data_IF_131190183618
#
_entry.id   IF_131190183618
#
_cell.length_a   1.000
_cell.length_b   1.000
_cell.length_c   1.000
_cell.angle_alpha   90.00
_cell.angle_beta   90.00
_cell.angle_gamma   90.00
#
_symmetry.space_group_name_H-M   'P 1'
#
loop_
_entity.id
_entity.type
_entity.pdbx_description
1 polymer ?
#
# COMPACT_ATOMS: atom_id res chain seq x y z
N UNK A 1 4.86 -6.83 28.95
CA UNK A 1 4.52 -5.47 28.21
C UNK A 1 4.14 -4.53 28.43
N UNK A 2 4.72 -3.63 27.84
CA UNK A 2 4.43 -1.65 28.55
C UNK A 2 3.50 -1.49 28.01
N UNK A 3 2.49 -1.89 27.13
CA UNK A 3 1.44 -1.38 26.35
C UNK A 3 -0.01 -1.75 27.13
N UNK A 4 -0.73 -0.99 26.70
CA UNK A 4 -2.16 -1.00 27.15
C UNK A 4 -2.96 -1.74 26.25
N UNK A 5 -3.87 -2.47 26.53
CA UNK A 5 -4.52 -3.43 25.94
C UNK A 5 -5.30 -2.58 24.75
N UNK A 6 -5.00 -3.01 23.53
CA UNK A 6 -5.57 -2.51 22.25
C UNK A 6 -6.00 -1.20 21.84
N UNK A 7 -6.63 -0.48 21.25
CA UNK A 7 -6.71 1.19 20.69
C UNK A 7 -7.38 1.16 19.18
N UNK A 8 -8.68 1.63 19.57
CA UNK A 8 -9.00 1.81 18.34
C UNK A 8 -9.24 3.39 18.08
N UNK A 9 -8.59 3.21 16.68
CA UNK A 9 -8.19 4.25 15.63
C UNK A 9 -8.49 4.30 14.15
N UNK A 10 -8.30 5.17 13.54
CA UNK A 10 -8.62 4.90 11.99
C UNK A 10 -8.67 6.58 11.37
N UNK A 11 -8.87 6.40 9.57
CA UNK A 11 -8.45 7.58 8.90
C UNK A 11 -10.44 7.52 8.48
N UNK A 12 -10.96 8.84 8.41
CA UNK A 12 -12.27 9.05 8.17
C UNK A 12 -12.51 7.73 6.46
N UNK A 13 -13.37 6.96 6.38
CA UNK A 13 -13.75 6.13 5.25
C UNK A 13 -13.67 4.75 5.59
N UNK A 14 -12.36 4.23 5.77
CA UNK A 14 -11.75 3.25 6.51
C UNK A 14 -11.87 2.96 7.88
N UNK A 15 -12.29 1.52 7.76
CA UNK A 15 -12.39 0.36 9.53
C UNK A 15 -11.50 0.41 9.66
N UNK A 16 -10.00 -0.16 8.94
CA UNK A 16 -8.71 -0.72 8.92
C UNK A 16 -7.34 -0.24 8.48
N UNK A 17 -6.44 -0.90 8.54
CA UNK A 17 -4.96 -0.49 8.52
C UNK A 17 -4.28 0.26 9.24
N UNK A 18 -4.73 0.48 10.30
CA UNK A 18 -4.39 1.68 11.58
C UNK A 18 -4.39 0.31 12.76
N UNK A 19 -3.49 0.03 13.48
CA UNK A 19 -3.57 -0.63 15.03
C UNK A 19 -3.26 0.46 16.00
N UNK A 20 -4.12 0.85 16.58
CA UNK A 20 -3.98 1.64 18.14
C UNK A 20 -2.88 0.86 19.17
N UNK A 21 -2.28 1.79 19.38
CA UNK A 21 -0.93 1.28 20.67
C UNK A 21 -0.78 2.58 21.70
N UNK A 22 -1.11 2.38 23.11
CA UNK A 22 -0.60 3.40 24.13
C UNK A 22 -0.43 2.58 24.70
N UNK A 23 0.50 3.34 25.37
CA UNK A 23 1.94 3.31 26.34
C UNK A 23 1.03 3.00 28.22
N UNK A 24 1.77 2.04 28.78
CA UNK A 24 1.30 1.73 30.17
C UNK A 24 1.55 2.76 31.19
N UNK A 25 2.55 3.35 30.53
CA UNK A 25 3.26 4.46 31.85
C UNK A 25 3.56 6.10 30.84
N UNK A 26 2.35 6.63 30.71
CA UNK A 26 2.32 7.73 30.00
C UNK A 26 3.41 9.08 30.51
N UNK A 27 3.10 8.80 31.90
CA UNK A 27 4.09 9.91 32.47
C UNK A 27 5.34 10.08 32.34
N UNK A 28 6.05 9.03 32.26
CA UNK A 28 7.37 8.15 32.23
C UNK A 28 8.23 8.20 30.68
N UNK A 29 7.21 8.22 30.06
CA UNK A 29 7.24 7.86 28.48
C UNK A 29 6.64 8.59 27.73
N UNK A 30 6.32 10.00 27.72
CA UNK A 30 5.46 11.11 27.03
C UNK A 30 5.37 10.99 25.68
N UNK A 31 6.68 10.67 24.77
CA UNK A 31 6.54 10.46 23.38
C UNK A 31 6.53 9.05 23.03
N UNK A 32 6.00 8.14 24.01
CA UNK A 32 5.08 6.73 23.16
C UNK A 32 4.01 6.81 23.85
N UNK A 33 3.30 7.66 24.49
CA UNK A 33 1.82 7.46 24.54
C UNK A 33 0.88 7.39 24.03
N UNK A 34 1.30 7.69 22.89
CA UNK A 34 0.28 7.25 21.51
C UNK A 34 1.21 6.88 20.33
N UNK A 35 1.67 5.52 20.44
CA UNK A 35 2.15 4.91 19.22
C UNK A 35 1.94 4.22 18.02
N UNK A 36 0.71 4.11 17.54
CA UNK A 36 0.16 4.02 16.72
C UNK A 36 0.63 3.26 15.23
N UNK A 37 0.49 2.33 15.06
CA UNK A 37 0.90 1.74 13.51
C UNK A 37 0.39 1.51 12.56
N UNK A 38 0.69 2.67 11.28
CA UNK A 38 0.21 2.43 10.01
C UNK A 38 0.57 1.68 9.10
N UNK A 39 -0.23 0.40 8.42
CA UNK A 39 0.12 -0.14 7.36
C UNK A 39 0.22 0.15 5.98
N UNK A 40 0.84 0.26 5.47
CA UNK A 40 0.56 0.77 3.82
C UNK A 40 0.75 -0.78 2.77
N UNK A 41 0.21 -0.82 1.74
CA UNK A 41 0.18 -1.80 0.64
C UNK A 41 1.20 -1.73 0.12
N UNK A 42 2.20 -2.53 -0.23
CA UNK A 42 3.47 -2.63 -1.31
C UNK A 42 3.16 -2.89 -2.39
N UNK A 43 3.39 -2.74 -3.54
CA UNK A 43 3.86 -3.18 -4.67
C UNK A 43 4.44 -4.65 -4.60
N UNK A 44 3.17 -5.24 -5.90
CA UNK A 44 3.42 -6.67 -5.78
C UNK A 44 5.10 -7.21 -5.85
N UNK A 45 5.17 -8.57 -5.48
CA UNK A 45 6.22 -8.52 -5.54
C UNK A 45 7.32 -7.94 -4.75
N UNK A 46 6.95 -6.92 -4.03
CA UNK A 46 8.41 -6.07 -2.84
C UNK A 46 9.30 -5.55 -4.23
N UNK A 47 9.04 -4.78 -5.30
CA UNK A 47 9.69 -4.01 -5.81
C UNK A 47 9.63 -2.67 -5.78
N UNK A 48 10.58 -1.76 -5.35
CA UNK A 48 10.71 -0.18 -5.29
C UNK A 48 11.64 0.79 -6.21
N UNK A 49 11.01 1.88 -6.47
CA UNK A 49 12.13 3.04 -6.52
C UNK A 49 12.49 3.52 -5.85
N UNK A 50 13.66 4.53 -5.64
CA UNK A 50 14.25 5.14 -4.53
C UNK A 50 13.12 6.28 -4.62
N UNK A 51 13.01 6.52 -5.60
CA UNK A 51 11.86 7.36 -5.61
C UNK A 51 10.87 7.47 -4.58
N UNK A 52 9.96 6.28 -4.62
CA UNK A 52 8.93 5.71 -4.04
C UNK A 52 9.38 5.76 -2.47
N UNK A 53 10.31 4.95 -1.99
CA UNK A 53 10.99 4.98 -0.86
C UNK A 53 11.07 6.26 -0.46
N UNK A 54 11.39 7.04 -0.94
CA UNK A 54 12.16 8.15 -0.39
C UNK A 54 10.86 9.38 -0.32
N UNK A 55 9.89 8.88 -1.13
CA UNK A 55 8.45 9.63 -0.98
C UNK A 55 7.75 9.22 0.38
N UNK A 56 8.01 7.64 0.65
CA UNK A 56 7.71 7.22 1.91
C UNK A 56 8.22 7.44 3.25
N UNK A 57 9.14 7.63 3.24
CA UNK A 57 10.30 8.31 4.36
C UNK A 57 10.34 9.58 4.81
N UNK A 58 10.18 10.59 3.32
CA UNK A 58 9.57 12.06 3.62
C UNK A 58 8.32 11.99 4.76
N UNK A 59 6.94 11.57 4.11
CA UNK A 59 5.70 11.83 4.68
C UNK A 59 6.19 10.86 6.23
N UNK A 60 7.03 9.79 6.50
CA UNK A 60 7.24 9.10 7.50
C UNK A 60 7.58 10.11 8.62
N UNK A 61 8.72 10.60 8.23
CA UNK A 61 9.57 11.77 8.76
C UNK A 61 9.15 12.90 9.30
N UNK A 62 7.84 13.02 8.89
CA UNK A 62 7.19 14.10 9.11
C UNK A 62 5.86 14.39 10.26
N UNK A 63 5.53 13.14 10.16
CA UNK A 63 4.51 12.80 11.09
C UNK A 63 5.03 11.56 12.26
N UNK A 64 5.88 10.95 11.98
CA UNK A 64 5.66 9.62 12.94
C UNK A 64 7.44 9.52 13.36
N UNK A 65 7.62 8.41 14.31
CA UNK A 65 8.77 8.13 14.71
C UNK A 65 10.21 8.15 13.65
N UNK A 66 9.73 7.70 12.93
CA UNK A 66 11.15 7.68 11.96
C UNK A 66 11.38 6.17 11.78
N UNK A 67 10.75 5.00 12.55
CA UNK A 67 11.00 3.85 12.86
C UNK A 67 9.75 2.80 11.80
N UNK A 68 10.43 2.02 11.23
CA UNK A 68 9.52 1.42 10.48
C UNK A 68 9.81 -0.19 10.47
N UNK A 69 9.15 -1.21 9.71
CA UNK A 69 9.41 -2.37 9.26
C UNK A 69 9.21 -2.14 8.02
N UNK A 70 10.02 -2.86 6.80
CA UNK A 70 10.51 -4.00 5.61
C UNK A 70 10.55 -5.35 5.81
N UNK A 71 8.99 -6.03 5.50
CA UNK A 71 8.16 -5.25 5.79
C UNK A 71 7.35 -6.32 7.13
N UNK A 72 6.09 -5.90 6.64
CA UNK A 72 5.37 -7.02 8.20
C UNK A 72 5.36 -8.17 6.82
N UNK A 73 4.95 -8.96 8.20
CA UNK A 73 4.78 -10.48 7.66
C UNK A 73 3.95 -11.22 6.84
N UNK A 74 2.70 -10.39 6.71
CA UNK A 74 1.97 -10.31 5.72
C UNK A 74 2.42 -9.60 4.28
N UNK A 75 3.18 -8.86 4.57
CA UNK A 75 3.42 -8.04 3.42
C UNK A 75 3.61 -6.42 3.45
N UNK A 76 2.85 -6.06 4.26
CA UNK A 76 2.90 -4.62 4.38
C UNK A 76 3.96 -3.74 4.85
N UNK A 77 4.37 -2.66 4.38
CA UNK A 77 5.16 -1.80 4.60
C UNK A 77 4.71 -1.21 5.99
N UNK A 78 5.45 -1.18 7.55
CA UNK A 78 4.84 -0.63 8.36
C UNK A 78 5.47 0.61 9.08
N UNK A 79 4.74 1.31 8.98
CA UNK A 79 4.99 2.39 9.47
C UNK A 79 4.83 2.89 10.88
N UNK A 80 5.93 2.75 11.68
CA UNK A 80 5.89 2.62 13.63
C UNK A 80 5.63 3.69 14.19
N UNK A 81 4.56 4.03 14.94
CA UNK A 81 4.91 4.75 16.06
C UNK A 81 4.36 6.28 15.68
N UNK A 82 2.88 6.89 15.56
CA UNK A 82 2.59 8.58 15.21
C UNK A 82 1.34 8.26 16.23
N UNK A 83 1.19 9.72 16.54
CA UNK A 83 0.17 10.02 16.92
C UNK A 83 -1.28 9.89 16.54
N UNK A 84 -2.30 10.13 17.00
CA UNK A 84 -4.09 10.20 16.87
C UNK A 84 -3.94 11.38 15.68
N UNK A 85 -3.64 12.78 15.72
CA UNK A 85 -4.28 13.64 14.90
C UNK A 85 -3.58 13.38 13.55
N UNK A 86 -2.07 12.98 13.61
CA UNK A 86 -1.23 12.79 12.55
C UNK A 86 -1.74 11.71 11.24
N UNK A 87 -2.59 11.03 12.23
CA UNK A 87 -3.34 9.69 11.53
C UNK A 87 -3.68 10.32 9.55
N UNK A 88 -4.83 11.54 9.68
CA UNK A 88 -5.45 11.86 8.65
C UNK A 88 -4.32 12.39 7.49
N UNK A 89 -3.62 13.46 8.12
CA UNK A 89 -2.26 14.31 7.30
C UNK A 89 -1.13 13.00 6.68
N UNK A 90 -1.11 11.80 7.65
CA UNK A 90 -0.62 11.08 6.53
C UNK A 90 -1.14 10.35 5.53
N UNK A 91 -2.62 9.65 6.13
CA UNK A 91 -3.27 9.52 4.80
C UNK A 91 -3.91 10.39 3.48
N UNK A 92 -3.98 12.02 3.90
CA UNK A 92 -3.91 12.52 3.06
C UNK A 92 -2.82 12.89 2.01
N UNK A 93 -1.58 12.80 2.55
CA UNK A 93 -0.32 12.91 1.57
C UNK A 93 -0.27 11.45 1.14
N UNK A 94 -0.80 10.77 1.68
CA UNK A 94 -0.23 9.07 0.60
C UNK A 94 -1.35 8.84 -0.51
N UNK A 95 -2.22 9.28 -0.04
CA UNK A 95 -3.35 8.87 -1.08
C UNK A 95 -3.20 10.34 -2.13
N UNK A 96 -2.56 11.17 -2.17
CA UNK A 96 -2.45 12.29 -3.00
C UNK A 96 -1.40 11.45 -4.27
N UNK A 97 -0.42 10.72 -3.45
CA UNK A 97 0.47 10.05 -4.53
C UNK A 97 -0.02 8.74 -4.91
N UNK A 98 -0.82 8.42 -4.64
CA UNK A 98 -1.91 7.10 -5.27
C UNK A 98 -1.39 5.66 -4.05
N UNK A 99 -0.89 6.23 -2.79
CA UNK A 99 -0.95 4.83 -1.92
C UNK A 99 -2.25 4.78 -1.51
N UNK A 100 -2.12 3.31 -0.95
CA UNK A 100 -3.68 3.15 0.00
C UNK A 100 -2.98 2.35 1.33
N UNK A 101 -4.26 2.07 2.25
CA UNK A 101 -3.49 1.18 3.66
C UNK A 101 -4.02 -0.34 3.58
N UNK A 102 -3.28 -0.68 3.97
CA UNK A 102 -2.94 -1.88 4.34
C UNK A 102 -4.31 -2.80 5.27
N UNK A 103 -4.69 -3.76 4.82
CA UNK A 103 -5.78 -4.65 5.65
C UNK A 103 -5.00 -4.68 7.09
N UNK A 104 -6.50 -4.74 7.86
CA UNK A 104 -5.93 -5.20 9.37
C UNK A 104 -7.59 -5.71 10.11
N UNK A 105 -7.77 -5.68 11.20
CA UNK A 105 -9.24 -6.31 11.97
C UNK A 105 -9.40 -7.28 11.32
N UNK A 106 -11.30 -7.81 11.12
CA UNK A 106 -11.77 -8.60 10.66
C UNK A 106 -12.25 -8.17 9.00
N UNK A 107 -11.12 -7.29 8.04
CA UNK A 107 -11.10 -7.27 6.68
C UNK A 107 -10.01 -7.91 6.04
N UNK A 108 -10.54 -8.30 4.52
CA UNK A 108 -9.52 -8.62 3.36
C UNK A 108 -8.10 -8.37 4.23
N UNK A 109 -7.10 -8.74 4.38
CA UNK A 109 -6.07 -8.68 4.32
C UNK A 109 -4.86 -8.17 3.17
N UNK A 110 -3.66 -7.56 3.49
CA UNK A 110 -3.19 -7.19 1.99
C UNK A 110 -2.71 -8.59 1.38
N UNK A 111 -3.11 -8.93 -0.15
CA UNK A 111 -2.58 -9.42 -0.90
C UNK A 111 -0.92 -9.58 -0.27
N UNK A 112 -0.01 -10.60 -0.60
CA UNK A 112 1.25 -10.24 -0.99
C UNK A 112 1.46 -11.71 -2.22
N UNK A 113 2.71 -11.96 -2.87
CA UNK A 113 3.14 -13.13 -3.94
C UNK A 113 4.49 -12.87 -3.67
N UNK A 114 4.86 -14.39 -4.35
CA UNK A 114 6.64 -14.57 -4.47
C UNK A 114 7.15 -13.14 -5.84
N UNK A 115 8.25 -13.44 -5.78
CA UNK A 115 8.74 -12.41 -7.24
C UNK A 115 8.31 -12.52 -8.35
N UNK A 116 7.59 -13.73 -8.54
CA UNK A 116 6.96 -14.21 -9.74
C UNK A 116 8.07 -14.34 -10.85
N UNK A 117 7.40 -14.33 -12.05
CA UNK A 117 8.47 -14.61 -13.59
C UNK A 117 9.38 -13.37 -13.76
N UNK A 118 9.35 -12.21 -13.27
CA UNK A 118 9.95 -10.85 -13.40
C UNK A 118 11.27 -11.47 -12.88
N UNK A 119 11.93 -11.85 -12.36
CA UNK A 119 13.02 -12.99 -11.74
C UNK A 119 13.22 -14.78 -12.05
N UNK A 120 12.04 -14.93 -11.53
CA UNK A 120 11.92 -16.71 -11.59
C UNK A 120 12.16 -17.22 -13.06
N UNK A 121 12.95 -16.94 -13.65
CA UNK A 121 13.11 -18.20 -15.09
C UNK A 121 13.04 -19.64 -14.21
N UNK A 122 13.04 -20.64 -13.39
CA UNK A 122 13.15 -21.44 -12.93
C UNK A 122 11.97 -21.96 -12.09
N UNK A 123 10.98 -20.85 -12.37
CA UNK A 123 9.55 -21.17 -11.67
C UNK A 123 8.02 -21.34 -12.43
N UNK A 124 8.19 -22.20 -13.54
CA UNK A 124 8.09 -22.10 -14.81
C UNK A 124 6.77 -23.31 -14.42
N UNK A 125 5.61 -22.91 -13.68
CA UNK A 125 4.32 -23.41 -14.17
C UNK A 125 3.24 -22.78 -12.84
N UNK A 126 3.02 -21.24 -13.61
CA UNK A 126 2.01 -21.05 -13.29
C UNK A 126 2.00 -19.60 -13.80
N UNK A 127 0.94 -18.26 -14.55
CA UNK A 127 0.62 -17.40 -14.46
C UNK A 127 0.18 -16.82 -13.67
N UNK A 128 0.72 -15.80 -12.55
CA UNK A 128 0.03 -15.11 -11.74
C UNK A 128 -0.71 -13.98 -12.11
N UNK A 129 -1.74 -13.96 -12.47
CA UNK A 129 -2.81 -12.55 -12.41
C UNK A 129 -3.55 -12.60 -11.02
N UNK A 130 -3.67 -10.77 -10.78
CA UNK A 130 -4.46 -10.70 -9.62
C UNK A 130 -5.59 -10.98 -9.53
N UNK A 131 -6.21 -11.55 -8.86
CA UNK A 131 -7.81 -11.64 -8.50
C UNK A 131 -8.77 -10.51 -8.63
N UNK A 132 -8.98 -10.24 -9.75
CA UNK A 132 -10.20 -9.37 -9.63
C UNK A 132 -10.48 -10.32 -11.00
N UNK A 133 -12.55 -9.63 -10.74
CA UNK A 133 -13.29 -10.89 -11.01
C UNK A 133 -13.43 -11.38 -12.51
N UNK A 134 -13.29 -12.08 -13.53
CA UNK A 134 -13.85 -12.77 -14.76
C UNK A 134 -13.17 -12.83 -15.71
N UNK A 135 -12.92 -14.28 -15.78
CA UNK A 135 -13.31 -14.91 -17.38
C UNK A 135 -12.23 -15.73 -17.50
N UNK A 136 -11.94 -17.01 -18.39
CA UNK A 136 -10.94 -18.30 -18.65
C UNK A 136 -10.75 -17.67 -20.13
N UNK A 137 -9.11 -17.95 -20.54
CA UNK A 137 -9.36 -17.66 -21.80
C UNK A 137 -8.35 -19.03 -22.60
N UNK A 138 -9.44 -19.50 -22.90
CA UNK A 138 -8.70 -20.60 -24.05
C UNK A 138 -8.42 -20.03 -25.09
N UNK A 139 -7.30 -21.11 -25.81
CA UNK A 139 -6.73 -20.23 -27.09
C UNK A 139 -6.98 -21.19 -28.75
N UNK A 140 -7.68 -20.27 -29.00
CA UNK A 140 -8.07 -20.39 -30.65
C UNK A 140 -8.79 -21.23 -31.57
N UNK A 141 -9.92 -21.70 -30.43
CA UNK A 141 -11.11 -22.89 -31.00
C UNK A 141 -12.28 -22.28 -30.04
N UNK A 142 -12.68 -21.54 -30.05
CA UNK A 142 -13.80 -21.05 -30.89
C UNK A 142 -14.63 -19.70 -31.55
N UNK A 143 -15.11 -19.61 -32.62
CA UNK A 143 -15.39 -18.23 -33.17
C UNK A 143 -16.63 -17.80 -32.53
N UNK A 144 -17.14 -16.47 -32.51
CA UNK A 144 -18.11 -15.83 -31.83
C UNK A 144 -17.74 -15.55 -29.99
N UNK A 145 -18.03 -14.20 -30.16
CA UNK A 145 -19.12 -13.57 -29.71
C UNK A 145 -18.45 -12.15 -29.61
N UNK A 146 -18.90 -10.91 -30.42
CA UNK A 146 -18.09 -9.61 -30.52
C UNK A 146 -18.45 -8.76 -28.98
N UNK A 147 -17.49 -8.27 -28.56
CA UNK A 147 -17.67 -7.27 -27.64
C UNK A 147 -16.56 -5.99 -27.34
N UNK A 148 -16.22 -4.94 -27.97
CA UNK A 148 -15.44 -3.71 -27.24
C UNK A 148 -15.61 -3.68 -26.17
N UNK A 149 -13.55 -3.49 -25.95
CA UNK A 149 -13.67 -1.68 -25.45
C UNK A 149 -12.08 -1.93 -25.59
N UNK A 150 -11.64 -1.32 -27.16
CA UNK A 150 -10.40 -1.14 -27.04
C UNK A 150 -10.34 0.26 -25.72
N UNK A 151 -9.17 0.72 -24.82
CA UNK A 151 -8.72 1.49 -24.43
C UNK A 151 -7.00 1.48 -24.09
N UNK A 152 -6.43 2.64 -24.45
CA UNK A 152 -5.05 2.53 -24.60
C UNK A 152 -4.07 2.31 -23.56
N UNK A 153 -3.14 1.58 -23.30
CA UNK A 153 -2.10 1.93 -22.54
C UNK A 153 -1.35 2.36 -23.33
N UNK A 154 -1.08 3.81 -22.99
CA UNK A 154 0.06 4.49 -23.59
C UNK A 154 1.34 4.15 -22.71
N UNK A 155 2.18 3.83 -24.17
CA UNK A 155 3.25 3.81 -24.25
C UNK A 155 4.29 5.16 -23.87
N UNK A 156 4.30 5.45 -23.00
CA UNK A 156 5.23 5.99 -21.98
C UNK A 156 7.08 5.92 -22.90
N UNK A 157 6.93 5.99 -24.23
CA UNK A 157 8.20 6.24 -25.26
C UNK A 157 8.47 7.89 -25.60
N UNK A 158 9.15 8.88 -24.89
CA UNK A 158 9.56 9.87 -25.44
C UNK A 158 9.07 10.18 -27.03
N UNK A 159 8.73 11.42 -26.50
CA UNK A 159 8.03 12.73 -27.54
C UNK A 159 7.68 14.18 -26.56
N UNK A 160 8.52 15.10 -26.75
CA UNK A 160 8.76 16.41 -26.83
C UNK A 160 7.51 17.21 -26.68
N UNK A 161 7.48 18.44 -25.88
CA UNK A 161 6.88 19.50 -25.93
C UNK A 161 5.72 20.00 -26.86
N UNK A 162 4.81 20.63 -26.69
CA UNK A 162 4.29 21.45 -26.68
C UNK A 162 2.72 22.04 -26.24
N UNK A 163 2.38 23.47 -25.83
CA UNK A 163 1.12 24.14 -26.26
C UNK A 163 -0.15 23.41 -25.30
N UNK A 164 -0.47 24.22 -24.08
CA UNK A 164 -1.14 25.01 -23.82
C UNK A 164 -2.76 25.09 -24.64
N UNK A 165 -3.73 26.19 -24.15
CA UNK A 165 -5.24 26.21 -23.67
C UNK A 165 -6.27 25.51 -23.37
N UNK A 166 -6.43 26.13 -21.98
CA UNK A 166 -7.83 26.76 -21.74
C UNK A 166 -8.88 26.06 -22.14
N UNK A 167 -9.64 25.47 -20.76
CA UNK A 167 -10.59 26.18 -20.23
C UNK A 167 -11.03 25.61 -19.04
#
# INVERSE_FOLDING_TARGET
THWKHGGLVGVRGYGAGIIGRYSDMPEEAPGVMHFHTVRIIPPSGLFYTTEALRFLMQVWNNYGSGLLNMHGTTGDIILLGTDTPSLELIWDDLSAEGWDLGGSGSANRTPSCCVGRPVASLLASTPWKPASTSKPRDRRTDRRVLCQIRFPCQRLGSQRLHLALEY
#
